data_IF_103605832448
#
_entry.id   IF_103605832448
#
_cell.length_a   1.000
_cell.length_b   1.000
_cell.length_c   1.000
_cell.angle_alpha   90.00
_cell.angle_beta   90.00
_cell.angle_gamma   90.00
#
_symmetry.space_group_name_H-M   'P 1'
#
loop_
_entity.id
_entity.type
_entity.pdbx_description
1 polymer ?
#
# COMPACT_ATOMS: atom_id res chain seq x y z
N UNK A 1 6.83 25.15 -2.28
CA UNK A 1 7.27 24.15 -3.79
C UNK A 1 8.26 23.38 -3.44
N UNK A 2 7.45 21.91 -3.38
CA UNK A 2 8.05 20.24 -3.14
C UNK A 2 9.13 19.48 -3.99
N UNK A 3 9.59 19.33 -3.83
CA UNK A 3 11.01 18.47 -4.28
C UNK A 3 9.78 17.08 -5.19
N UNK A 4 8.47 16.81 -4.68
CA UNK A 4 7.76 15.85 -5.66
C UNK A 4 6.97 16.37 -6.49
N UNK A 5 6.97 17.84 -6.83
CA UNK A 5 6.30 18.35 -8.10
C UNK A 5 7.26 18.23 -9.34
N UNK A 6 9.15 18.47 -8.41
CA UNK A 6 10.16 18.15 -9.83
C UNK A 6 10.45 16.43 -9.87
N UNK A 7 9.86 15.62 -9.06
CA UNK A 7 9.86 14.24 -9.03
C UNK A 7 8.30 13.93 -10.03
N UNK A 8 7.51 14.69 -10.07
CA UNK A 8 6.20 14.19 -10.46
C UNK A 8 6.29 14.89 -12.03
N UNK A 9 7.03 16.20 -11.83
CA UNK A 9 6.68 17.28 -13.15
C UNK A 9 7.48 16.67 -14.66
N UNK A 10 8.22 16.01 -14.58
CA UNK A 10 8.74 14.94 -15.81
C UNK A 10 7.24 14.28 -16.28
N UNK A 11 6.74 15.22 -17.48
CA UNK A 11 5.81 14.71 -18.11
C UNK A 11 5.26 13.26 -18.34
N UNK A 12 6.39 12.58 -18.59
CA UNK A 12 6.45 11.22 -19.08
C UNK A 12 5.63 10.76 -17.41
N UNK A 13 6.80 10.85 -16.04
CA UNK A 13 6.08 10.43 -15.22
C UNK A 13 4.65 10.40 -14.56
N UNK A 14 4.43 11.72 -14.81
CA UNK A 14 2.87 12.03 -14.77
C UNK A 14 2.25 11.29 -15.74
N UNK A 15 2.41 11.40 -16.66
CA UNK A 15 1.56 9.75 -17.37
C UNK A 15 1.50 9.05 -16.68
N UNK A 16 2.80 8.07 -16.43
CA UNK A 16 2.94 6.45 -16.09
C UNK A 16 2.10 7.03 -14.34
N UNK A 17 1.69 7.84 -13.63
CA UNK A 17 1.09 7.79 -12.48
C UNK A 17 -0.31 7.95 -12.94
N UNK A 18 -0.74 8.74 -13.73
CA UNK A 18 -1.69 8.71 -14.22
C UNK A 18 -2.55 7.49 -14.68
N UNK A 19 -1.61 6.71 -15.72
CA UNK A 19 -1.99 5.19 -16.17
C UNK A 19 -1.91 4.38 -14.97
N UNK A 20 -1.07 4.46 -14.18
CA UNK A 20 -1.38 3.74 -12.71
C UNK A 20 -2.64 3.98 -12.22
N UNK A 21 -2.99 5.38 -11.75
CA UNK A 21 -4.61 5.19 -11.18
C UNK A 21 -5.45 4.83 -12.43
N UNK A 22 -5.58 4.96 -13.53
CA UNK A 22 -6.75 4.74 -14.15
C UNK A 22 -7.03 3.59 -14.11
N UNK A 23 -5.61 2.42 -14.17
CA UNK A 23 -5.93 1.02 -13.99
C UNK A 23 -6.50 0.05 -13.06
N UNK A 24 -6.27 1.32 -11.89
CA UNK A 24 -6.83 0.99 -10.46
C UNK A 24 -8.26 1.33 -10.52
N UNK A 25 -8.46 2.22 -11.48
CA UNK A 25 -10.10 2.66 -11.24
C UNK A 25 -10.98 1.63 -12.12
N UNK A 26 -9.95 1.74 -13.35
CA UNK A 26 -10.98 0.42 -14.55
C UNK A 26 -11.37 -0.83 -14.23
N UNK A 27 -10.50 -1.08 -13.44
CA UNK A 27 -10.16 -2.67 -13.26
C UNK A 27 -10.08 -3.36 -11.89
N UNK A 28 -9.46 -4.66 -11.65
CA UNK A 28 -9.31 -5.16 -10.52
C UNK A 28 -8.24 -4.31 -9.77
N UNK A 29 -8.00 -3.94 -8.63
CA UNK A 29 -7.00 -2.94 -7.85
C UNK A 29 -5.89 -4.00 -7.70
N UNK A 30 -5.72 -5.21 -7.47
CA UNK A 30 -4.75 -6.26 -7.47
C UNK A 30 -4.24 -6.84 -9.29
N UNK A 31 -4.67 -6.50 -10.24
CA UNK A 31 -4.07 -6.39 -11.63
C UNK A 31 -4.03 -5.82 -12.19
N UNK A 32 -3.06 -5.98 -13.65
CA UNK A 32 -2.71 -4.98 -14.16
C UNK A 32 -1.79 -4.33 -14.07
N UNK A 33 -0.73 -4.41 -12.51
CA UNK A 33 0.64 -4.22 -12.08
C UNK A 33 1.60 -5.09 -11.94
N UNK A 34 2.61 -5.01 -12.12
CA UNK A 34 3.68 -5.91 -11.42
C UNK A 34 4.02 -5.59 -10.09
N UNK A 35 4.51 -6.50 -9.75
CA UNK A 35 5.06 -6.46 -8.04
C UNK A 35 5.75 -5.45 -7.82
N UNK A 36 6.97 -5.29 -8.41
CA UNK A 36 7.90 -4.75 -8.68
C UNK A 36 7.75 -3.47 -8.95
N UNK A 37 6.58 -2.92 -9.32
CA UNK A 37 5.53 -1.07 -9.97
C UNK A 37 4.86 -0.40 -8.70
N UNK A 38 3.92 -1.94 -8.01
CA UNK A 38 3.52 -1.61 -7.01
C UNK A 38 4.59 -0.86 -5.69
N UNK A 39 5.45 -1.62 -5.24
CA UNK A 39 6.74 -1.28 -4.74
C UNK A 39 7.29 -0.25 -5.27
N UNK A 40 7.74 0.44 -5.98
CA UNK A 40 8.54 1.06 -6.48
C UNK A 40 7.41 2.74 -6.36
N UNK A 41 6.41 2.42 -6.83
CA UNK A 41 5.39 3.29 -6.67
C UNK A 41 5.03 3.85 -5.80
N UNK A 42 4.59 2.32 -4.74
CA UNK A 42 4.22 2.83 -3.25
C UNK A 42 5.54 3.09 -2.52
N UNK A 43 6.56 2.54 -2.78
CA UNK A 43 7.63 3.87 -1.87
C UNK A 43 8.02 5.19 -2.31
N UNK A 44 7.84 5.09 -3.92
CA UNK A 44 8.41 6.95 -4.28
C UNK A 44 7.27 7.74 -3.78
N UNK A 45 5.88 7.70 -3.33
CA UNK A 45 4.93 8.30 -3.18
C UNK A 45 4.36 7.80 -1.37
N UNK A 46 4.81 7.36 -0.93
CA UNK A 46 4.26 6.53 0.49
C UNK A 46 5.37 7.54 1.54
N UNK A 47 6.72 8.10 0.96
CA UNK A 47 8.31 8.69 1.84
C UNK A 47 7.66 10.26 1.28
N UNK A 48 7.24 10.62 0.45
CA UNK A 48 6.73 11.88 -0.19
C UNK A 48 6.01 12.36 0.61
N UNK A 49 4.65 11.79 0.99
CA UNK A 49 3.33 12.23 1.54
C UNK A 49 3.66 12.14 2.90
N UNK A 50 2.92 13.13 3.95
CA UNK A 50 2.67 13.47 5.16
C UNK A 50 1.56 12.45 5.61
N UNK A 51 1.84 11.88 6.99
CA UNK A 51 0.93 10.38 7.24
C UNK A 51 -0.71 10.85 7.35
N UNK A 52 -0.77 12.27 7.53
CA UNK A 52 -2.34 12.10 7.64
C UNK A 52 -3.12 12.01 6.01
N UNK A 53 -1.93 12.08 5.17
CA UNK A 53 -2.43 12.23 3.46
C UNK A 53 -2.49 10.48 3.20
N UNK A 54 -1.06 9.81 4.18
CA UNK A 54 -1.12 8.80 3.82
C UNK A 54 -2.67 7.69 4.18
N UNK A 55 -2.78 7.95 5.43
CA UNK A 55 -4.27 7.82 6.06
C UNK A 55 -5.41 7.96 5.51
N UNK A 56 -5.63 8.91 4.71
CA UNK A 56 -6.87 9.43 4.01
C UNK A 56 -6.48 8.67 2.66
N UNK A 57 -5.51 8.29 2.24
CA UNK A 57 -5.18 7.60 0.62
C UNK A 57 -5.38 6.24 0.89
N UNK A 58 -5.15 5.49 2.28
CA UNK A 58 -5.50 4.12 2.87
C UNK A 58 -6.79 3.76 2.87
N UNK A 59 -7.38 4.76 3.72
CA UNK A 59 -8.95 5.07 3.73
C UNK A 59 -9.72 5.07 2.29
N UNK A 60 -9.53 5.48 1.63
CA UNK A 60 -10.48 5.55 -0.08
C UNK A 60 -9.94 4.66 -0.41
N UNK A 61 -8.91 4.15 -0.38
CA UNK A 61 -8.37 2.25 -1.30
C UNK A 61 -9.06 1.77 -0.24
N UNK A 62 -9.35 1.45 1.25
CA UNK A 62 -9.72 0.37 1.83
C UNK A 62 -10.96 0.63 1.52
N UNK A 63 -11.73 2.38 1.21
CA UNK A 63 -13.53 2.03 1.15
C UNK A 63 -13.84 1.55 -0.17
N UNK A 64 -12.94 1.61 -0.77
CA UNK A 64 -13.37 0.64 -2.42
C UNK A 64 -13.41 -0.74 -2.39
N UNK A 65 -12.38 -1.32 -1.78
CA UNK A 65 -13.02 -2.77 -1.61
C UNK A 65 -14.08 -2.94 -0.77
N UNK A 66 -14.72 -3.82 -0.95
CA UNK A 66 -16.02 -4.65 -0.61
C UNK A 66 -15.95 -4.77 1.08
N UNK A 67 -17.13 -4.88 2.16
CA UNK A 67 -16.37 -4.77 3.44
C UNK A 67 -16.41 -6.69 3.77
N UNK A 68 -16.10 -7.44 3.11
CA UNK A 68 -15.88 -8.83 3.21
C UNK A 68 -14.37 -8.78 2.69
N UNK A 69 -14.28 -7.97 1.70
CA UNK A 69 -13.06 -8.45 1.43
C UNK A 69 -11.84 -6.98 2.57
N UNK A 70 -12.31 -6.23 3.05
CA UNK A 70 -11.92 -5.64 4.27
C UNK A 70 -11.50 -6.91 5.46
N UNK A 71 -12.85 -7.36 5.53
CA UNK A 71 -12.57 -8.67 7.32
C UNK A 71 -11.68 -9.12 6.75
N UNK A 72 -11.53 -10.05 5.54
CA UNK A 72 -10.56 -10.98 5.34
C UNK A 72 -9.44 -10.53 5.16
N UNK A 73 -8.78 -9.02 4.16
CA UNK A 73 -7.94 -8.55 5.17
C UNK A 73 -7.31 -7.93 6.47
N UNK A 74 -8.41 -7.68 7.28
CA UNK A 74 -8.41 -7.73 8.96
C UNK A 74 -7.72 -9.13 9.47
N UNK A 75 -8.93 -10.34 8.61
CA UNK A 75 -8.27 -11.66 9.69
C UNK A 75 -6.82 -11.91 8.82
N UNK A 76 -6.88 -11.59 7.64
CA UNK A 76 -5.05 -12.32 7.32
C UNK A 76 -4.18 -11.57 8.20
N UNK A 77 -4.75 -9.91 8.40
CA UNK A 77 -3.48 -9.22 9.51
C UNK A 77 -3.12 -9.47 10.92
N UNK A 78 -4.35 -9.90 11.74
CA UNK A 78 -4.74 -10.60 12.58
C UNK A 78 -3.56 -11.76 12.59
N UNK A 79 -4.00 -12.62 11.86
CA UNK A 79 -3.29 -14.12 12.16
C UNK A 79 -1.73 -13.77 11.90
N UNK A 80 -1.48 -13.09 11.11
CA UNK A 80 0.02 -12.11 10.64
C UNK A 80 0.50 -11.45 12.35
N UNK A 81 0.00 -10.98 12.32
CA UNK A 81 0.68 -10.33 13.77
C UNK A 81 0.59 -11.18 15.01
N UNK A 82 -0.30 -11.74 15.29
CA UNK A 82 -0.01 -13.29 16.43
C UNK A 82 0.75 -14.28 15.81
N UNK A 83 1.28 -14.29 14.62
CA UNK A 83 2.30 -15.12 14.44
C UNK A 83 3.47 -14.56 14.31
N UNK A 84 3.82 -13.54 14.59
CA UNK A 84 5.08 -12.35 15.11
C UNK A 84 4.94 -12.11 16.59
N UNK A 85 4.02 -12.61 17.17
CA UNK A 85 4.22 -11.89 18.31
C UNK A 85 3.22 -10.86 18.75
N UNK A 86 2.94 -10.19 18.07
CA UNK A 86 2.36 -8.70 17.74
C UNK A 86 0.97 -8.49 18.03
N UNK A 87 0.54 -8.13 19.33
CA UNK A 87 -1.11 -8.58 19.24
C UNK A 87 -1.70 -7.08 18.01
N UNK A 88 -2.04 -7.88 17.48
CA UNK A 88 -3.17 -6.63 17.10
C UNK A 88 -3.93 -6.56 17.58
N UNK A 89 -4.37 -4.99 18.06
CA UNK A 89 -5.76 -4.72 18.96
C UNK A 89 -6.89 -5.67 18.30
N UNK A 90 -7.72 -6.03 19.26
CA UNK A 90 -8.88 -6.36 18.61
C UNK A 90 -10.21 -5.47 17.79
N UNK A 91 -10.39 -4.68 18.63
CA UNK A 91 -10.33 -2.99 17.90
C UNK A 91 -10.28 -2.67 16.45
N UNK A 92 -9.43 -3.54 15.96
CA UNK A 92 -8.66 -3.29 14.55
C UNK A 92 -10.16 -3.52 13.40
N UNK A 93 -11.27 -2.44 13.31
CA UNK A 93 -12.73 -2.82 12.63
C UNK A 93 -12.42 -3.39 11.41
N UNK A 94 -12.97 -3.86 10.77
CA UNK A 94 -12.96 -4.35 9.02
C UNK A 94 -13.95 -2.82 8.21
N UNK A 95 -13.17 -1.40 9.01
CA UNK A 95 -13.69 -0.40 8.52
C UNK A 95 -12.82 0.66 7.87
N UNK A 96 -12.86 1.23 7.01
CA UNK A 96 -11.73 1.77 5.73
C UNK A 96 -11.15 2.43 6.95
N UNK A 97 -11.75 3.54 7.59
CA UNK A 97 -10.88 4.95 8.46
C UNK A 97 -9.79 3.91 9.44
N UNK A 98 -10.30 2.70 10.35
CA UNK A 98 -9.58 2.39 11.26
C UNK A 98 -8.40 1.84 10.50
N UNK A 99 -8.21 0.90 9.96
CA UNK A 99 -7.50 -0.25 8.93
C UNK A 99 -6.58 1.24 8.22
N UNK A 100 -7.15 2.39 7.77
CA UNK A 100 -6.28 3.30 7.31
C UNK A 100 -5.69 4.30 8.03
N UNK A 101 -5.73 4.08 9.59
CA UNK A 101 -4.77 4.34 10.67
C UNK A 101 -4.27 3.71 11.36
N UNK A 102 -4.62 2.42 11.59
CA UNK A 102 -3.55 1.58 11.28
C UNK A 102 -2.75 1.03 10.61
N UNK A 103 -2.93 1.13 9.24
CA UNK A 103 -1.61 1.13 8.22
C UNK A 103 -0.47 1.91 8.33
N UNK A 104 -1.31 3.19 8.38
CA UNK A 104 -0.43 4.52 8.81
C UNK A 104 0.30 4.32 10.14
N UNK A 105 0.12 3.88 11.18
CA UNK A 105 0.93 3.76 11.84
C UNK A 105 2.13 3.12 12.13
N UNK A 106 1.59 1.85 11.38
CA UNK A 106 2.58 0.36 10.63
C UNK A 106 3.83 1.38 9.49
N UNK A 107 3.15 1.81 8.74
CA UNK A 107 4.16 2.74 7.82
C UNK A 107 5.00 3.74 8.19
N UNK A 108 4.61 4.50 9.45
CA UNK A 108 5.31 5.38 10.64
C UNK A 108 6.66 4.64 10.69
N UNK A 109 6.32 3.23 11.08
CA UNK A 109 7.41 2.44 11.65
C UNK A 109 7.98 1.97 10.63
N UNK A 110 9.71 2.08 10.03
CA UNK A 110 10.28 1.68 9.27
C UNK A 110 10.14 0.04 9.30
N UNK A 111 9.74 -0.77 8.29
CA UNK A 111 10.17 -2.17 8.36
C UNK A 111 9.22 -2.25 9.08
N UNK A 112 8.06 -2.31 9.68
CA UNK A 112 6.95 -2.86 10.13
C UNK A 112 5.56 -3.69 9.36
N UNK A 113 5.36 -2.49 8.98
CA UNK A 113 4.17 -2.94 7.74
C UNK A 113 4.62 -3.99 6.46
N UNK A 114 6.34 -3.87 6.20
CA UNK A 114 6.69 -4.85 5.07
C UNK A 114 6.89 -6.14 6.41
N UNK A 115 7.05 -6.31 7.58
CA UNK A 115 7.09 -7.49 8.41
C UNK A 115 5.63 -8.20 8.28
N UNK A 116 4.56 -7.07 8.68
CA UNK A 116 3.48 -7.60 8.81
C UNK A 116 2.94 -8.14 7.92
N UNK A 117 3.35 -7.72 6.49
CA UNK A 117 2.48 -7.96 4.72
C UNK A 117 3.50 -9.30 4.18
N UNK A 118 4.85 -8.93 4.66
CA UNK A 118 5.46 -10.51 4.51
C UNK A 118 6.02 -11.28 4.87
N UNK A 119 4.77 -11.64 5.68
CA UNK A 119 4.92 -13.44 6.02
C UNK A 119 5.39 -14.21 5.46
N UNK A 120 7.27 -14.32 4.82
CA UNK A 120 7.74 -15.62 4.33
C UNK A 120 8.37 -16.26 5.38
N UNK A 121 8.03 -17.42 5.78
CA UNK A 121 8.61 -18.57 6.51
C UNK A 121 9.84 -17.64 7.42
N UNK A 122 9.96 -17.75 8.54
CA UNK A 122 11.17 -18.14 9.63
C UNK A 122 11.67 -19.47 9.37
N UNK A 123 12.03 -20.02 8.51
CA UNK A 123 12.97 -20.96 8.48
C UNK A 123 14.00 -20.91 8.27
N UNK A 124 15.22 -21.26 9.53
CA UNK A 124 16.42 -21.11 9.49
C UNK A 124 17.27 -22.10 8.40
N UNK A 125 17.07 -21.86 6.99
CA UNK A 125 17.95 -22.30 6.37
C UNK A 125 18.61 -22.25 5.11
N UNK A 126 19.65 -22.01 4.97
CA UNK A 126 20.70 -22.34 4.14
C UNK A 126 20.47 -22.48 2.17
N UNK A 127 21.26 -21.25 2.19
CA UNK A 127 21.68 -21.10 0.39
C UNK A 127 20.47 -21.31 -0.37
N UNK A 128 19.77 -20.00 -0.66
CA UNK A 128 19.46 -19.83 -2.52
C UNK A 128 19.49 -17.93 -2.91
N UNK A 129 19.81 -18.09 -3.93
CA UNK A 129 20.42 -16.75 -4.70
C UNK A 129 19.20 -15.80 -4.33
N UNK A 130 19.71 -14.52 -4.00
CA UNK A 130 18.62 -13.13 -3.92
C UNK A 130 17.52 -13.07 -4.32
N UNK A 131 16.03 -13.29 -3.86
CA UNK A 131 15.15 -13.75 -4.21
C UNK A 131 14.69 -12.39 -3.36
N UNK A 132 13.77 -11.38 -4.30
CA UNK A 132 13.64 -10.16 -3.07
C UNK A 132 12.40 -10.82 -2.18
N UNK A 133 13.06 -10.36 -0.72
CA UNK A 133 12.03 -10.93 0.33
C UNK A 133 10.48 -9.68 -0.01
N UNK A 134 10.71 -8.91 -0.65
CA UNK A 134 9.42 -7.70 -0.85
C UNK A 134 8.67 -8.49 -1.86
N UNK A 135 9.29 -9.56 -2.78
CA UNK A 135 8.35 -10.13 -3.94
C UNK A 135 6.92 -11.01 -3.21
N UNK A 136 7.50 -11.86 -1.78
CA UNK A 136 6.64 -12.72 -1.23
C UNK A 136 5.35 -12.21 -0.35
N UNK A 137 5.72 -10.57 -0.16
CA UNK A 137 4.61 -9.79 0.37
C UNK A 137 4.05 -9.25 -0.31
N UNK A 138 3.79 -9.51 -2.25
CA UNK A 138 2.74 -9.23 -2.79
C UNK A 138 2.58 -10.23 -3.72
N UNK A 139 2.63 -11.47 -3.14
CA UNK A 139 2.13 -12.67 -3.28
C UNK A 139 1.06 -13.27 -2.65
N UNK A 140 0.27 -12.23 -1.60
CA UNK A 140 -0.86 -11.89 -1.24
C UNK A 140 -1.94 -11.20 -2.27
N UNK A 141 -2.75 -11.28 -2.78
CA UNK A 141 -3.12 -10.31 -4.05
C UNK A 141 -4.20 -9.24 -3.52
N UNK A 142 -4.41 -9.53 -2.48
CA UNK A 142 -4.95 -8.36 -1.36
C UNK A 142 -4.28 -7.66 -0.89
N UNK A 143 -3.00 -7.91 -0.05
CA UNK A 143 -2.06 -6.83 0.32
C UNK A 143 -1.45 -6.13 -0.72
N UNK A 144 -1.12 -6.32 -2.21
CA UNK A 144 -1.16 -5.79 -3.38
C UNK A 144 -2.01 -4.65 -4.00
N UNK A 145 -3.51 -5.39 -3.86
CA UNK A 145 -5.00 -4.47 -3.88
C UNK A 145 -4.71 -3.36 -2.84
N UNK A 146 -3.98 -3.68 -1.81
CA UNK A 146 -4.01 -2.55 -0.44
C UNK A 146 -3.26 -1.44 -1.02
N UNK A 147 -1.74 -1.53 -1.41
CA UNK A 147 -0.50 -0.90 -1.36
C UNK A 147 -0.59 -0.78 -2.83
N UNK A 148 -1.14 -0.72 -3.97
CA UNK A 148 -1.41 -0.36 -5.12
C UNK A 148 -2.66 0.67 -5.18
N UNK A 149 -3.36 0.36 -4.08
CA UNK A 149 -4.61 1.52 -3.98
C UNK A 149 -3.78 2.42 -3.33
N UNK A 150 -3.44 2.48 -2.20
CA UNK A 150 -2.72 3.40 -1.57
C UNK A 150 -2.37 4.63 -2.46
N UNK A 151 -1.18 3.86 -3.37
CA UNK A 151 -0.63 4.39 -3.79
C UNK A 151 -1.08 5.35 -5.21
N UNK A 152 -1.94 4.77 -5.66
CA UNK A 152 -3.02 5.62 -6.37
C UNK A 152 -3.73 6.50 -6.15
N UNK A 153 -4.40 6.69 -5.06
CA UNK A 153 -5.18 8.08 -4.01
C UNK A 153 -4.30 8.52 -3.95
N UNK A 154 -2.63 8.53 -3.32
CA UNK A 154 -2.02 9.52 -3.09
C UNK A 154 -1.82 10.35 -3.91
N UNK A 155 -1.53 9.61 -5.42
CA UNK A 155 -1.36 10.05 -7.07
C UNK A 155 -2.62 10.70 -6.94
N UNK A 156 -3.47 10.68 -7.45
CA UNK A 156 -4.86 11.12 -7.53
C UNK A 156 -4.95 12.34 -6.83
N UNK A 157 -5.00 12.13 -5.65
CA UNK A 157 -4.66 13.48 -4.47
C UNK A 157 -3.88 14.36 -4.87
N UNK A 158 -2.55 14.24 -5.08
CA UNK A 158 -1.59 15.03 -5.57
C UNK A 158 -1.87 15.90 -7.22
N UNK A 159 -1.85 14.77 -7.87
CA UNK A 159 -2.32 15.28 -9.62
C UNK A 159 -3.85 16.33 -9.33
N UNK A 160 -4.89 15.92 -8.66
CA UNK A 160 -5.91 16.72 -8.38
C UNK A 160 -5.80 17.56 -7.68
N UNK A 161 -5.09 18.10 -7.07
CA UNK A 161 -4.16 18.98 -6.27
C UNK A 161 -3.76 20.42 -7.61
N UNK A 162 -3.62 19.67 -8.52
CA UNK A 162 -3.41 20.79 -9.80
C UNK A 162 -4.67 22.06 -9.56
N UNK A 163 -3.96 23.51 -9.50
CA UNK A 163 -4.89 24.42 -9.08
C UNK A 163 -5.64 24.69 -10.67
N UNK A 164 -6.67 24.36 -10.86
CA UNK A 164 -7.35 24.99 -12.17
C UNK A 164 -7.38 26.45 -11.48
N UNK A 165 -6.12 27.04 -12.67
CA UNK A 165 -5.95 28.09 -12.99
C UNK A 165 -7.62 29.22 -13.29
#
# INVERSE_FOLDING_TARGET
MGILDELLGGGQRQKEYKDFVNRYEQGDPSEGYSDQEVLKRYGEVSHAVPPDQYAQAAQEALGKLSPEERAAFVKMLQERAAARGVTLSPEVQPEPKELGQYLTNLHQKPGQLRDMLGGGDVQPREQAPASNPIGDILASPMAKAVLAGIAAMVVKRVMGRSPTA
#
